data_IF_522540794557
#
_entry.id   IF_522540794557
#
_cell.length_a   1.000
_cell.length_b   1.000
_cell.length_c   1.000
_cell.angle_alpha   90.00
_cell.angle_beta   90.00
_cell.angle_gamma   90.00
#
_symmetry.space_group_name_H-M   'P 1'
#
loop_
_entity.id
_entity.type
_entity.pdbx_description
1 polymer ?
#
# COMPACT_ATOMS: atom_id res chain seq x y z
N UNK A 1 38.10 39.72 -22.31
CA UNK A 1 39.39 38.80 -22.83
C UNK A 1 40.20 38.34 -21.75
N UNK A 2 41.18 39.23 -20.81
CA UNK A 2 41.44 38.73 -19.72
C UNK A 2 41.20 38.37 -18.29
N UNK A 3 40.08 38.80 -18.15
CA UNK A 3 38.84 38.33 -16.74
C UNK A 3 38.59 36.75 -17.46
N UNK A 4 38.26 36.50 -18.75
CA UNK A 4 37.94 35.31 -19.05
C UNK A 4 39.07 33.97 -19.24
N UNK A 5 40.65 34.38 -19.52
CA UNK A 5 41.38 33.54 -19.64
C UNK A 5 42.05 33.46 -17.95
N UNK A 6 42.21 34.18 -17.25
CA UNK A 6 41.96 34.40 -15.83
C UNK A 6 41.31 33.24 -15.00
N UNK A 7 39.87 32.98 -15.34
CA UNK A 7 38.86 32.16 -15.11
C UNK A 7 39.51 30.68 -15.28
N UNK A 8 40.17 30.69 -16.86
CA UNK A 8 40.45 29.25 -17.31
C UNK A 8 41.45 28.83 -16.53
N UNK A 9 42.53 29.51 -16.68
CA UNK A 9 43.93 29.41 -15.79
C UNK A 9 43.34 28.99 -14.26
N UNK A 10 42.76 29.70 -13.49
CA UNK A 10 42.14 29.05 -12.23
C UNK A 10 42.03 27.96 -12.18
N UNK A 11 40.82 27.74 -13.11
CA UNK A 11 39.94 26.53 -13.66
C UNK A 11 41.21 24.92 -13.90
N UNK A 12 42.07 25.82 -14.38
CA UNK A 12 43.21 24.85 -14.83
C UNK A 12 44.45 24.43 -13.75
N UNK A 13 44.45 25.29 -13.25
CA UNK A 13 44.99 24.95 -11.82
C UNK A 13 45.15 24.33 -10.98
N UNK A 14 44.00 24.37 -10.40
CA UNK A 14 42.83 23.83 -9.21
C UNK A 14 41.40 23.15 -9.87
N UNK A 15 41.66 22.12 -10.97
CA UNK A 15 41.01 21.52 -12.14
C UNK A 15 40.19 20.29 -10.50
N UNK A 16 40.75 20.12 -9.91
CA UNK A 16 40.52 18.94 -8.64
C UNK A 16 39.35 19.81 -7.69
N UNK A 17 39.33 20.92 -7.26
CA UNK A 17 38.86 21.74 -6.94
C UNK A 17 37.59 22.46 -7.52
N UNK A 18 37.61 22.32 -8.63
CA UNK A 18 36.95 23.47 -9.50
C UNK A 18 35.98 21.80 -10.07
N UNK A 19 35.67 20.67 -10.14
CA UNK A 19 34.90 19.79 -10.38
C UNK A 19 34.03 19.41 -9.23
N UNK A 20 35.10 19.18 -8.18
CA UNK A 20 33.97 19.16 -6.75
C UNK A 20 32.89 20.29 -6.48
N UNK A 21 33.44 21.69 -7.01
CA UNK A 21 32.90 22.42 -6.90
C UNK A 21 31.52 22.28 -7.67
N UNK A 22 32.07 22.03 -9.02
CA UNK A 22 30.51 21.76 -9.88
C UNK A 22 29.89 20.55 -9.46
N UNK A 23 30.05 19.67 -8.75
CA UNK A 23 29.18 18.43 -8.95
C UNK A 23 28.35 18.82 -7.62
N UNK A 24 29.24 19.28 -6.34
CA UNK A 24 28.42 19.89 -5.53
C UNK A 24 26.97 20.83 -5.56
N UNK A 25 27.31 21.95 -6.66
CA UNK A 25 26.79 22.88 -6.99
C UNK A 25 25.35 22.36 -7.71
N UNK A 26 25.57 21.28 -8.39
CA UNK A 26 24.92 20.81 -9.79
C UNK A 26 24.36 19.66 -9.25
N UNK A 27 24.36 18.71 -8.19
CA UNK A 27 23.87 18.40 -7.04
C UNK A 27 22.90 18.99 -6.08
N UNK A 28 23.26 20.25 -5.60
CA UNK A 28 22.62 21.08 -4.63
C UNK A 28 21.36 21.95 -5.18
N UNK A 29 21.49 21.95 -6.78
CA UNK A 29 21.09 22.83 -7.80
C UNK A 29 19.16 21.49 -8.15
N UNK A 30 20.11 20.36 -8.16
CA UNK A 30 18.78 20.01 -8.72
C UNK A 30 18.05 19.10 -7.43
N UNK A 31 18.79 19.51 -6.18
CA UNK A 31 18.04 18.59 -4.78
C UNK A 31 17.15 19.93 -4.48
N UNK A 32 17.55 21.38 -4.68
CA UNK A 32 16.93 22.62 -4.49
C UNK A 32 15.26 22.61 -5.83
N UNK A 33 16.27 22.16 -7.02
CA UNK A 33 14.92 22.20 -7.90
C UNK A 33 13.70 21.51 -7.52
N UNK A 34 13.91 20.07 -7.07
CA UNK A 34 13.11 18.88 -6.89
C UNK A 34 12.53 19.45 -5.94
N UNK A 35 12.71 20.42 -4.38
CA UNK A 35 12.15 20.89 -3.41
C UNK A 35 11.17 21.81 -3.95
N UNK A 36 11.51 22.66 -4.72
CA UNK A 36 10.92 23.64 -5.34
C UNK A 36 9.46 22.79 -6.31
N UNK A 37 9.70 21.69 -7.10
CA UNK A 37 8.82 21.37 -7.81
C UNK A 37 7.48 20.67 -6.87
N UNK A 38 8.09 20.09 -5.73
CA UNK A 38 7.45 19.29 -4.48
C UNK A 38 6.19 20.33 -4.10
N UNK A 39 7.09 21.75 -3.34
CA UNK A 39 6.12 22.75 -3.51
C UNK A 39 5.03 23.18 -4.09
N UNK A 40 5.59 23.18 -5.43
CA UNK A 40 4.22 23.73 -6.84
C UNK A 40 3.40 22.47 -6.55
N UNK A 41 3.51 21.20 -6.74
CA UNK A 41 2.27 19.87 -6.34
C UNK A 41 1.55 20.49 -5.69
N UNK A 42 2.38 20.79 -4.00
CA UNK A 42 1.62 21.39 -2.93
C UNK A 42 0.59 21.96 -2.83
N UNK A 43 1.02 22.80 -3.49
CA UNK A 43 0.35 24.61 -4.14
C UNK A 43 -0.93 24.21 -4.66
N UNK A 44 -0.58 23.35 -5.86
CA UNK A 44 -1.82 22.76 -7.15
C UNK A 44 -2.61 21.89 -6.44
N UNK A 45 -2.61 21.26 -4.98
CA UNK A 45 -3.23 20.17 -5.31
C UNK A 45 -4.09 21.03 -3.70
N UNK A 46 -3.53 22.02 -3.13
CA UNK A 46 -4.38 22.82 -2.56
C UNK A 46 -5.43 23.77 -2.63
N UNK A 47 -4.91 24.08 -3.70
CA UNK A 47 -5.69 25.23 -4.72
C UNK A 47 -6.94 24.42 -5.24
N UNK A 48 -7.39 23.30 -5.98
CA UNK A 48 -7.80 21.96 -6.04
C UNK A 48 -9.10 21.50 -4.92
N UNK A 49 -8.43 21.01 -3.24
CA UNK A 49 -8.68 21.17 -2.43
C UNK A 49 -9.98 22.26 -2.21
N UNK A 50 -9.08 23.35 -2.15
CA UNK A 50 -9.87 24.95 -1.75
C UNK A 50 -11.21 24.67 -2.86
N UNK A 51 -11.46 24.32 -3.79
CA UNK A 51 -12.45 24.00 -4.71
C UNK A 51 -14.08 23.32 -4.15
N UNK A 52 -13.67 22.34 -3.52
CA UNK A 52 -14.52 21.62 -2.45
C UNK A 52 -14.75 22.03 -1.37
N UNK A 53 -13.73 22.81 -0.98
CA UNK A 53 -14.24 23.69 0.30
C UNK A 53 -15.30 24.65 0.05
N UNK A 54 -15.30 25.47 -0.98
CA UNK A 54 -16.16 26.85 -0.89
C UNK A 54 -17.15 26.02 -2.22
N UNK A 55 -17.64 24.57 -1.90
CA UNK A 55 -19.03 24.18 -2.19
C UNK A 55 -19.60 24.72 -1.24
N UNK A 56 -21.18 25.27 -1.24
CA UNK A 56 -22.28 25.43 -0.86
C UNK A 56 -22.89 24.62 -0.21
N UNK A 57 -23.31 24.64 0.77
CA UNK A 57 -23.77 23.00 1.61
C UNK A 57 -25.40 23.47 2.18
N UNK A 58 -26.41 22.71 1.77
CA UNK A 58 -27.58 23.02 2.37
C UNK A 58 -27.54 22.93 3.64
N UNK A 59 -28.89 24.07 4.28
CA UNK A 59 -28.83 24.48 5.48
C UNK A 59 -29.06 23.18 6.74
N UNK A 60 -29.53 22.01 6.04
CA UNK A 60 -29.73 20.78 6.64
C UNK A 60 -28.49 20.00 6.58
N UNK A 61 -28.19 19.52 5.46
CA UNK A 61 -26.36 19.06 5.24
C UNK A 61 -25.61 19.23 6.55
N UNK A 62 -25.45 17.94 6.72
CA UNK A 62 -23.87 18.15 7.70
C UNK A 62 -22.63 17.86 6.96
N UNK A 63 -21.75 18.08 7.34
CA UNK A 63 -20.11 18.12 7.07
C UNK A 63 -19.89 16.81 7.20
N UNK A 64 -19.33 16.40 6.20
CA UNK A 64 -18.68 14.73 5.79
C UNK A 64 -17.57 14.68 7.03
N UNK A 65 -18.04 13.80 8.16
CA UNK A 65 -16.73 12.91 9.23
C UNK A 65 -15.86 12.22 8.47
N UNK A 66 -14.66 12.38 8.18
CA UNK A 66 -13.21 11.55 8.35
C UNK A 66 -13.00 11.61 9.77
N UNK A 67 -12.49 9.86 10.39
CA UNK A 67 -11.59 9.20 10.85
C UNK A 67 -9.90 9.34 10.11
N UNK A 68 -8.83 9.50 10.32
CA UNK A 68 -7.53 9.37 9.62
C UNK A 68 -6.96 8.22 10.73
N UNK A 69 -6.57 7.42 10.87
CA UNK A 69 -5.66 6.27 11.19
C UNK A 69 -4.12 6.86 10.77
N UNK A 70 -3.33 7.23 11.82
CA UNK A 70 -2.13 7.61 11.17
C UNK A 70 -1.14 6.80 11.83
N UNK A 71 0.09 5.91 11.28
CA UNK A 71 1.38 5.41 11.84
C UNK A 71 2.04 6.23 11.57
N UNK A 72 2.63 6.99 12.60
CA UNK A 72 3.71 7.75 13.01
C UNK A 72 5.10 7.25 12.17
N UNK A 73 5.23 5.98 12.75
CA UNK A 73 6.40 5.47 12.98
C UNK A 73 6.87 4.54 11.18
N UNK A 74 5.68 4.60 10.45
CA UNK A 74 5.64 4.00 9.11
C UNK A 74 6.47 4.73 8.46
N UNK A 75 7.36 4.59 7.49
CA UNK A 75 8.62 4.48 6.91
C UNK A 75 9.59 5.29 7.30
N UNK A 76 10.08 4.44 8.44
CA UNK A 76 11.58 4.89 9.40
C UNK A 76 11.42 6.21 9.81
N UNK A 77 9.80 6.68 10.79
CA UNK A 77 9.31 7.64 11.49
C UNK A 77 9.20 8.86 10.69
N UNK A 78 8.80 8.84 9.28
CA UNK A 78 8.76 10.04 8.29
C UNK A 78 7.26 10.23 8.06
N UNK A 79 6.24 9.40 8.35
CA UNK A 79 5.19 9.20 7.47
C UNK A 79 4.15 10.09 8.11
N UNK A 80 4.21 10.28 9.81
CA UNK A 80 3.42 11.83 10.60
C UNK A 80 4.11 13.31 9.66
N UNK A 81 5.82 13.57 9.47
CA UNK A 81 6.22 14.63 9.09
C UNK A 81 5.55 14.43 7.43
N UNK A 82 5.12 13.43 6.43
CA UNK A 82 4.88 13.77 5.44
C UNK A 82 3.62 13.77 5.46
N UNK A 83 2.20 13.63 6.40
CA UNK A 83 1.47 13.57 6.03
C UNK A 83 0.97 14.83 6.33
N UNK A 84 1.71 15.44 7.56
CA UNK A 84 1.33 16.90 8.22
C UNK A 84 1.71 17.84 6.83
N UNK A 85 2.56 17.90 6.38
CA UNK A 85 3.02 18.53 4.82
C UNK A 85 2.39 18.45 3.89
N UNK A 86 1.95 16.96 3.11
CA UNK A 86 1.63 16.77 2.20
C UNK A 86 -0.23 16.69 2.18
N UNK A 87 -1.04 15.49 3.10
CA UNK A 87 -2.24 15.67 3.00
C UNK A 87 -2.90 16.31 3.89
N UNK A 88 -2.82 16.57 4.89
CA UNK A 88 -3.32 16.90 6.28
C UNK A 88 -4.27 18.90 5.71
N UNK A 89 -3.20 19.30 4.97
CA UNK A 89 -3.89 20.38 4.43
C UNK A 89 -5.15 20.22 3.28
N UNK A 90 -4.88 19.41 2.56
CA UNK A 90 -5.89 19.71 2.07
C UNK A 90 -7.01 18.37 2.15
N UNK A 91 -7.41 18.11 3.07
CA UNK A 91 -8.58 17.62 3.96
C UNK A 91 -8.75 18.58 4.84
N UNK A 92 -8.22 19.40 5.23
CA UNK A 92 -8.82 20.83 6.16
C UNK A 92 -9.35 21.69 5.39
N UNK A 93 -9.05 21.91 4.00
CA UNK A 93 -9.30 23.02 3.05
C UNK A 93 -10.39 22.74 1.98
N UNK A 94 -10.87 21.08 2.37
CA UNK A 94 -11.82 20.46 1.19
C UNK A 94 -12.99 20.36 1.89
N UNK A 95 -13.25 20.84 3.58
CA UNK A 95 -14.52 20.88 4.50
C UNK A 95 -14.98 20.03 4.60
N UNK A 96 -14.17 19.22 5.48
CA UNK A 96 -14.16 17.81 5.61
C UNK A 96 -14.26 18.06 7.49
N UNK A 97 -14.74 17.27 8.45
CA UNK A 97 -14.84 17.31 9.63
C UNK A 97 -13.55 16.35 9.80
N UNK A 98 -11.98 16.55 10.29
CA UNK A 98 -11.26 15.21 9.85
C UNK A 98 -10.51 15.13 11.88
N UNK A 99 -11.09 13.91 11.97
CA UNK A 99 -10.33 13.59 13.52
C UNK A 99 -8.97 12.17 12.90
N UNK A 100 -7.87 12.98 13.36
CA UNK A 100 -6.88 12.37 12.82
C UNK A 100 -6.42 11.59 14.42
N UNK A 101 -5.95 10.37 14.25
CA UNK A 101 -5.77 9.21 15.73
C UNK A 101 -4.39 8.51 15.18
N UNK A 102 -3.21 8.93 15.93
CA UNK A 102 -2.21 8.67 15.77
C UNK A 102 -2.37 7.26 16.63
N UNK A 103 -1.59 6.27 15.96
CA UNK A 103 -1.25 4.75 17.11
C UNK A 103 0.12 4.89 17.49
N UNK A 104 0.56 4.69 18.10
CA UNK A 104 1.54 4.57 19.34
C UNK A 104 2.31 3.18 19.06
N UNK A 105 1.85 2.07 18.99
CA UNK A 105 2.20 0.65 18.88
C UNK A 105 1.51 0.04 17.56
N UNK A 106 2.01 -1.20 17.24
CA UNK A 106 1.63 -2.48 16.70
C UNK A 106 0.34 -3.08 17.05
N UNK A 107 -1.01 -3.20 16.40
CA UNK A 107 -2.11 -3.66 16.95
C UNK A 107 -3.47 -2.55 17.64
N UNK A 108 -2.54 -1.83 17.61
CA UNK A 108 -3.39 -0.88 18.49
C UNK A 108 -4.09 -0.04 17.10
N UNK A 109 -3.82 -0.38 16.09
CA UNK A 109 -5.16 0.63 14.78
C UNK A 109 -6.54 -0.32 15.07
N UNK A 110 -5.92 -1.73 15.24
CA UNK A 110 -7.03 -3.37 15.58
C UNK A 110 -7.71 -2.53 16.40
N UNK A 111 -7.95 -2.69 17.76
CA UNK A 111 -8.51 -2.37 18.95
C UNK A 111 -8.61 -0.76 19.03
N UNK A 112 -8.60 -0.43 18.32
CA UNK A 112 -9.07 1.32 18.21
C UNK A 112 -10.18 1.29 16.69
N UNK A 113 -10.28 0.20 16.10
CA UNK A 113 -11.41 -0.29 15.33
C UNK A 113 -12.50 -0.40 15.52
N UNK A 114 -12.92 -1.44 16.98
CA UNK A 114 -13.58 -1.97 17.39
C UNK A 114 -14.22 -0.73 18.27
N UNK A 115 -13.75 0.27 18.99
CA UNK A 115 -14.57 1.33 19.48
C UNK A 115 -14.80 2.18 18.65
N UNK A 116 -14.80 2.59 17.82
CA UNK A 116 -14.54 3.59 16.51
C UNK A 116 -16.26 3.80 16.44
N UNK A 117 -16.29 4.68 16.91
CA UNK A 117 -17.39 5.76 16.32
C UNK A 117 -18.51 5.58 14.93
N UNK A 118 -19.42 6.22 13.86
CA UNK A 118 -20.24 5.90 13.29
C UNK A 118 -18.95 7.29 12.46
N UNK A 119 -18.75 7.18 10.75
CA UNK A 119 -18.47 8.09 10.50
C UNK A 119 -18.82 7.87 8.65
N UNK A 120 -18.51 9.05 8.11
CA UNK A 120 -18.68 8.75 6.78
C UNK A 120 -18.15 8.44 5.71
N UNK A 121 -16.14 8.33 6.22
CA UNK A 121 -15.30 7.53 6.06
C UNK A 121 -13.91 7.51 6.98
N UNK A 122 -13.42 6.45 6.68
CA UNK A 122 -12.01 6.06 7.04
C UNK A 122 -11.08 6.23 6.30
N UNK A 123 -10.10 6.71 6.59
CA UNK A 123 -8.97 6.87 6.09
C UNK A 123 -7.92 6.44 6.65
N UNK A 124 -6.97 5.74 5.89
CA UNK A 124 -5.88 4.86 6.29
C UNK A 124 -4.54 5.62 5.68
N UNK A 125 -3.69 6.21 6.90
CA UNK A 125 -2.15 6.62 6.24
C UNK A 125 -1.30 6.16 6.91
N UNK A 126 -0.69 5.31 6.01
CA UNK A 126 0.28 4.30 6.74
C UNK A 126 1.06 3.63 5.25
N UNK A 127 1.29 2.20 5.94
CA UNK A 127 1.64 0.84 4.56
C UNK A 127 0.73 -0.08 4.76
N UNK A 128 1.33 -1.08 4.16
CA UNK A 128 0.16 -2.71 3.79
C UNK A 128 -0.19 -3.01 5.41
N UNK A 129 0.94 -2.81 6.30
CA UNK A 129 0.91 -3.37 7.59
C UNK A 129 -0.92 -2.67 8.11
N UNK A 130 -0.19 -1.24 8.21
CA UNK A 130 -1.37 -0.81 9.24
C UNK A 130 -2.40 -0.73 8.48
N UNK A 131 -2.73 -1.00 6.76
CA UNK A 131 -3.80 -1.09 6.28
C UNK A 131 -4.65 -2.58 6.40
N UNK A 132 -3.81 -3.63 6.47
CA UNK A 132 -4.03 -4.70 7.17
C UNK A 132 -4.71 -4.56 8.51
N UNK A 133 -4.59 -3.77 9.77
CA UNK A 133 -4.51 -4.21 11.35
C UNK A 133 -5.79 -3.11 10.94
N UNK A 134 -5.96 -2.09 10.19
CA UNK A 134 -7.92 -1.43 10.59
C UNK A 134 -8.48 -2.28 9.77
N UNK A 135 -8.30 -3.32 8.53
CA UNK A 135 -9.01 -3.81 7.83
C UNK A 135 -9.49 -4.92 8.60
N UNK A 136 -8.57 -5.59 9.56
CA UNK A 136 -8.55 -6.93 10.29
C UNK A 136 -9.29 -6.51 11.71
N UNK A 137 -9.45 -5.07 12.09
CA UNK A 137 -10.28 -4.56 13.14
C UNK A 137 -11.36 -4.07 12.50
N UNK A 138 -12.02 -3.96 11.48
CA UNK A 138 -12.98 -3.40 10.93
C UNK A 138 -14.34 -4.48 10.89
N UNK A 139 -13.61 -5.25 10.35
CA UNK A 139 -14.14 -6.80 9.63
C UNK A 139 -14.26 -7.61 11.18
N UNK A 140 -13.84 -7.41 12.53
CA UNK A 140 -13.85 -8.60 13.55
C UNK A 140 -14.98 -7.68 14.30
N UNK A 141 -15.08 -6.57 14.51
CA UNK A 141 -16.56 -6.28 14.59
C UNK A 141 -17.84 -6.82 14.65
N UNK A 142 -18.57 -6.42 15.43
CA UNK A 142 -19.88 -7.46 15.69
C UNK A 142 -21.05 -6.60 14.32
N UNK A 143 -20.76 -5.54 14.16
CA UNK A 143 -21.81 -4.73 13.36
C UNK A 143 -20.93 -4.50 12.30
N UNK A 144 -19.90 -5.44 11.85
CA UNK A 144 -19.32 -5.06 10.07
C UNK A 144 -19.91 -4.96 9.08
N UNK A 145 -20.83 -5.50 8.88
CA UNK A 145 -21.98 -5.12 7.69
C UNK A 145 -22.40 -4.06 7.62
N UNK A 146 -22.42 -2.98 8.37
CA UNK A 146 -22.82 -1.72 8.74
C UNK A 146 -20.98 -0.64 8.38
N UNK A 147 -20.12 -0.95 8.59
CA UNK A 147 -19.28 -0.71 8.87
C UNK A 147 -18.28 -0.85 7.47
N UNK A 148 -18.59 -1.94 7.06
CA UNK A 148 -17.56 -2.45 5.44
C UNK A 148 -18.72 -1.55 4.42
N UNK A 149 -19.89 -1.26 4.52
CA UNK A 149 -20.73 0.16 3.47
C UNK A 149 -19.68 1.01 3.61
N UNK A 150 -18.68 1.57 4.72
CA UNK A 150 -18.14 3.14 4.90
C UNK A 150 -17.14 2.79 4.09
N UNK A 151 -16.66 4.08 2.86
CA UNK A 151 -15.95 3.98 1.82
C UNK A 151 -14.60 4.02 2.70
N UNK A 152 -12.92 3.50 2.23
CA UNK A 152 -12.09 3.36 2.85
C UNK A 152 -11.12 4.46 2.29
N UNK A 153 -10.57 4.97 2.83
CA UNK A 153 -9.21 5.95 1.87
C UNK A 153 -7.85 5.63 2.54
N UNK A 154 -6.83 5.51 1.12
CA UNK A 154 -5.90 5.31 1.35
C UNK A 154 -4.82 6.23 1.34
N UNK A 155 -3.57 6.62 2.19
CA UNK A 155 -3.08 7.83 1.93
C UNK A 155 -1.47 6.69 2.09
N UNK A 156 -0.60 6.65 0.98
CA UNK A 156 0.41 5.89 0.84
C UNK A 156 1.85 6.41 1.35
N UNK A 157 1.76 6.23 3.12
CA UNK A 157 3.22 6.81 3.43
C UNK A 157 3.93 5.65 3.74
N UNK A 158 3.65 4.46 3.75
CA UNK A 158 4.24 3.66 4.14
C UNK A 158 5.72 3.48 2.92
N UNK A 159 6.47 2.54 3.40
CA UNK A 159 7.72 2.14 2.24
C UNK A 159 7.55 1.36 1.27
N UNK A 160 6.60 -0.01 1.20
CA UNK A 160 5.96 -0.74 0.31
C UNK A 160 4.02 -0.19 0.26
N UNK A 161 3.66 0.17 -0.89
CA UNK A 161 2.38 0.44 -0.63
C UNK A 161 1.53 -0.11 -1.73
N UNK A 162 1.18 -1.85 -2.25
CA UNK A 162 0.67 -2.10 -2.86
C UNK A 162 -0.47 -2.08 -3.25
N UNK A 163 -1.27 -1.91 -2.53
CA UNK A 163 -2.48 -1.26 -2.84
C UNK A 163 -3.29 0.27 -3.39
N UNK A 164 -2.15 1.12 -3.32
CA UNK A 164 -2.04 2.68 -3.93
C UNK A 164 -1.90 2.38 -5.22
N UNK A 165 -1.46 1.26 -5.94
CA UNK A 165 -0.79 1.35 -7.26
C UNK A 165 -1.70 0.50 -7.82
N UNK A 166 -2.66 -0.08 -6.96
CA UNK A 166 -3.86 -0.52 -7.85
C UNK A 166 -5.30 0.85 -7.80
N UNK A 167 -5.01 1.46 -6.77
CA UNK A 167 -6.37 2.28 -6.53
C UNK A 167 -5.83 3.61 -7.36
N UNK A 168 -4.47 4.30 -7.88
CA UNK A 168 -4.40 5.79 -7.54
C UNK A 168 -2.78 5.31 -8.99
N UNK A 169 -2.94 6.46 -10.08
CA UNK A 169 -1.82 6.37 -10.63
C UNK A 169 -0.49 6.46 -10.21
N UNK A 170 -0.09 5.46 -10.29
CA UNK A 170 1.68 5.16 -10.07
C UNK A 170 2.25 6.48 -10.72
N UNK A 171 3.35 7.15 -9.46
CA UNK A 171 4.53 8.19 -9.77
C UNK A 171 5.25 7.96 -9.31
N UNK A 172 6.65 8.31 -9.44
CA UNK A 172 7.82 7.86 -9.02
C UNK A 172 8.11 9.19 -8.03
N UNK A 173 7.45 10.14 -8.14
CA UNK A 173 7.09 11.56 -7.14
C UNK A 173 6.53 10.79 -5.75
N UNK A 174 7.08 10.80 -4.58
CA UNK A 174 6.16 10.79 -3.27
C UNK A 174 5.18 11.41 -3.20
N UNK A 175 5.54 12.69 -3.16
CA UNK A 175 4.74 13.60 -2.94
C UNK A 175 3.51 13.98 -3.99
N UNK A 176 3.90 13.68 -5.27
CA UNK A 176 2.44 13.62 -6.18
C UNK A 176 1.68 12.55 -5.70
N UNK A 177 2.40 11.70 -5.35
CA UNK A 177 1.33 10.12 -5.22
C UNK A 177 0.30 10.30 -3.71
N UNK A 178 0.94 10.43 -2.87
CA UNK A 178 0.20 11.23 -1.23
C UNK A 178 -0.62 12.42 -2.03
N UNK A 179 -0.54 13.53 -2.44
CA UNK A 179 -1.68 14.23 -3.19
C UNK A 179 -2.45 14.09 -4.10
N UNK A 180 -2.00 13.08 -4.80
CA UNK A 180 -3.03 12.80 -5.35
C UNK A 180 -4.11 11.43 -5.22
N UNK A 181 -3.43 10.74 -4.24
CA UNK A 181 -4.27 9.68 -3.47
C UNK A 181 -5.10 10.06 -2.41
N UNK A 182 -4.85 11.44 -1.84
CA UNK A 182 -5.93 12.76 -1.23
C UNK A 182 -6.41 13.49 -1.45
N UNK A 183 -6.39 13.81 -3.11
CA UNK A 183 -7.64 14.32 -3.77
C UNK A 183 -8.37 13.02 -4.22
N UNK A 184 -8.19 11.62 -4.80
CA UNK A 184 -9.01 10.94 -5.13
C UNK A 184 -9.98 10.71 -4.02
N UNK A 185 -9.71 10.94 -2.92
CA UNK A 185 -10.52 10.45 -1.73
C UNK A 185 -11.61 11.83 -1.80
N UNK A 186 -10.95 13.01 -1.84
CA UNK A 186 -12.04 14.23 -2.16
C UNK A 186 -13.19 14.09 -3.07
N UNK A 187 -12.82 13.43 -4.42
CA UNK A 187 -13.41 13.40 -5.00
C UNK A 187 -14.42 12.18 -5.32
N UNK A 188 -14.25 11.24 -4.23
CA UNK A 188 -15.21 10.68 -3.64
C UNK A 188 -15.51 9.59 -4.94
N UNK A 189 -14.72 8.91 -5.53
CA UNK A 189 -15.18 7.59 -6.76
C UNK A 189 -14.86 6.57 -5.61
N UNK A 190 -15.23 5.62 -6.05
CA UNK A 190 -15.14 4.21 -4.90
C UNK A 190 -14.81 3.06 -5.80
N UNK A 191 -14.35 1.74 -5.48
CA UNK A 191 -14.29 0.27 -6.14
C UNK A 191 -14.70 -0.02 -5.03
N UNK A 192 -15.21 -1.63 -5.26
CA UNK A 192 -15.42 -2.65 -4.66
C UNK A 192 -14.09 -3.61 -4.32
N UNK A 193 -13.54 -4.07 -3.30
CA UNK A 193 -12.51 -4.70 -3.15
C UNK A 193 -13.09 -5.90 -2.49
N UNK A 194 -12.33 -6.83 -2.97
CA UNK A 194 -12.59 -8.36 -2.25
C UNK A 194 -11.31 -8.29 -0.87
N UNK A 195 -11.66 -9.34 -0.28
CA UNK A 195 -10.72 -9.16 1.28
C UNK A 195 -10.79 -11.03 1.25
N UNK A 196 -9.76 -11.51 1.75
CA UNK A 196 -9.35 -12.98 2.29
C UNK A 196 -9.29 -12.66 3.25
N UNK A 197 -10.66 -13.89 4.02
CA UNK A 197 -10.61 -14.05 5.65
C UNK A 197 -9.30 -15.38 6.05
N UNK A 198 -8.79 -15.11 6.57
CA UNK A 198 -7.58 -16.16 6.80
C UNK A 198 -8.68 -16.97 8.55
N UNK A 199 -8.18 -17.79 8.80
CA UNK A 199 -9.29 -18.16 9.54
C UNK A 199 -8.27 -19.28 10.33
N UNK A 200 -7.47 -19.11 12.25
CA UNK A 200 -7.36 -20.26 12.64
C UNK A 200 -8.47 -21.05 13.51
N UNK A 201 -8.03 -22.17 13.90
CA UNK A 201 -8.68 -23.10 14.95
C UNK A 201 -8.74 -22.31 16.49
N UNK A 202 -7.28 -21.85 16.65
CA UNK A 202 -7.21 -20.98 18.05
C UNK A 202 -7.14 -19.63 17.69
N UNK A 203 -7.35 -19.07 17.24
CA UNK A 203 -7.00 -17.41 17.19
C UNK A 203 -8.00 -16.65 16.34
N UNK A 204 -8.08 -15.64 16.54
CA UNK A 204 -9.11 -14.53 15.60
C UNK A 204 -9.08 -14.48 14.51
N UNK A 205 -10.20 -14.74 13.75
CA UNK A 205 -9.87 -14.61 11.74
C UNK A 205 -9.01 -13.34 11.93
N UNK A 206 -8.17 -13.50 10.66
CA UNK A 206 -7.06 -12.34 10.02
C UNK A 206 -7.66 -11.78 8.96
N UNK A 207 -7.60 -10.43 8.18
CA UNK A 207 -8.51 -10.41 6.56
C UNK A 207 -7.15 -9.73 6.30
N UNK A 208 -6.86 -10.30 5.03
CA UNK A 208 -6.00 -9.55 4.21
C UNK A 208 -6.41 -9.06 3.15
N UNK A 209 -5.91 -8.39 2.16
CA UNK A 209 -6.69 -7.69 0.84
C UNK A 209 -5.57 -8.28 -0.63
N UNK A 210 -4.08 -8.27 -0.19
CA UNK A 210 -3.29 -9.32 -1.25
C UNK A 210 -3.04 -10.99 -1.04
N UNK A 211 -2.82 -11.21 0.13
CA UNK A 211 -3.27 -12.62 0.37
C UNK A 211 -2.20 -13.05 1.10
N UNK A 212 -1.89 -14.38 1.02
CA UNK A 212 -0.69 -15.50 2.10
C UNK A 212 0.01 -16.02 1.27
N UNK A 213 1.61 -15.53 1.49
CA UNK A 213 2.70 -16.15 1.26
C UNK A 213 3.36 -17.33 2.18
N UNK A 214 3.72 -18.32 1.62
CA UNK A 214 4.66 -19.26 2.49
C UNK A 214 5.47 -19.78 1.67
N UNK A 215 7.02 -20.03 1.96
CA UNK A 215 7.80 -20.51 1.56
C UNK A 215 9.35 -19.64 1.08
N UNK A 216 10.36 -20.62 0.78
CA UNK A 216 11.82 -19.63 0.70
C UNK A 216 11.68 -18.90 0.33
N UNK A 217 10.79 -17.76 -0.58
CA UNK A 217 11.00 -16.35 -1.24
C UNK A 217 10.92 -15.15 -0.16
N UNK A 218 9.90 -15.68 1.07
CA UNK A 218 9.20 -15.15 1.87
C UNK A 218 10.08 -15.60 2.89
N UNK A 219 11.00 -16.49 3.15
CA UNK A 219 12.09 -16.19 4.03
C UNK A 219 13.52 -15.12 3.84
N UNK A 220 13.39 -15.47 2.64
CA UNK A 220 14.58 -14.09 2.09
C UNK A 220 14.09 -13.01 2.34
N UNK A 221 12.80 -12.93 2.25
CA UNK A 221 12.42 -11.51 2.29
C UNK A 221 12.56 -10.56 3.29
N UNK A 222 11.98 -11.42 4.10
CA UNK A 222 12.24 -11.03 6.02
C UNK A 222 13.65 -10.59 6.21
N UNK A 223 14.35 -11.19 5.48
CA UNK A 223 16.07 -11.37 5.85
C UNK A 223 17.01 -10.26 5.24
N UNK A 224 16.27 -10.02 3.93
CA UNK A 224 17.13 -9.05 3.37
C UNK A 224 16.83 -7.59 4.12
N UNK A 225 16.41 -7.10 5.07
CA UNK A 225 16.16 -6.05 6.19
C UNK A 225 17.72 -6.02 6.61
N UNK A 226 18.04 -6.89 7.12
CA UNK A 226 19.66 -7.51 7.73
C UNK A 226 20.94 -7.25 7.14
N UNK A 227 20.76 -7.04 5.75
CA UNK A 227 21.86 -7.34 4.80
C UNK A 227 21.72 -5.40 4.41
N UNK A 228 21.18 -4.70 4.77
CA UNK A 228 21.60 -3.27 4.89
C UNK A 228 22.56 -2.38 4.39
N UNK A 229 23.56 -3.01 5.02
CA UNK A 229 25.12 -2.72 4.78
C UNK A 229 25.44 -2.83 3.22
N UNK A 230 25.02 -3.92 2.66
CA UNK A 230 25.11 -4.57 0.88
C UNK A 230 24.54 -3.69 -0.05
N UNK A 231 23.91 -2.37 0.38
CA UNK A 231 23.59 -1.64 -0.38
C UNK A 231 22.12 -2.11 -1.65
N UNK A 232 22.44 -2.08 -2.97
CA UNK A 232 21.97 -2.33 -4.18
C UNK A 232 22.08 -4.01 -4.35
N UNK A 233 23.24 -4.58 -3.72
CA UNK A 233 23.34 -6.15 -3.44
C UNK A 233 22.72 -6.84 -2.49
N UNK A 234 22.07 -6.22 -1.26
CA UNK A 234 21.50 -6.82 -0.45
C UNK A 234 20.09 -7.75 -0.54
N UNK A 235 19.55 -7.57 -1.71
CA UNK A 235 18.60 -8.52 -2.25
C UNK A 235 19.20 -10.04 -2.40
N UNK A 236 20.14 -9.96 -3.48
CA UNK A 236 20.62 -10.92 -4.37
C UNK A 236 21.71 -11.38 -3.44
N UNK A 237 22.35 -10.91 -2.27
CA UNK A 237 22.99 -11.61 -1.31
C UNK A 237 22.24 -12.23 -0.53
N UNK A 238 21.41 -12.06 0.16
CA UNK A 238 20.57 -12.48 0.98
C UNK A 238 19.44 -14.18 0.38
N UNK A 239 19.31 -13.84 -1.16
CA UNK A 239 19.01 -14.85 -1.92
C UNK A 239 19.74 -16.01 -1.59
N UNK A 240 21.32 -15.78 -2.22
CA UNK A 240 22.34 -16.28 -1.99
C UNK A 240 23.02 -16.98 -0.88
N UNK A 241 22.99 -15.93 -0.10
CA UNK A 241 23.37 -16.42 1.79
C UNK A 241 22.28 -17.89 2.11
N UNK A 242 20.92 -17.29 1.53
CA UNK A 242 19.82 -18.14 2.13
C UNK A 242 20.45 -19.78 1.29
N UNK A 243 20.22 -19.89 0.02
CA UNK A 243 21.35 -20.78 -0.52
C UNK A 243 22.05 -21.44 -0.10
N UNK A 244 23.08 -20.81 0.26
CA UNK A 244 24.04 -21.34 1.07
C UNK A 244 24.01 -22.20 2.35
N UNK A 245 22.81 -21.71 3.11
CA UNK A 245 22.89 -22.39 4.40
C UNK A 245 22.12 -23.57 3.91
N UNK A 246 21.19 -23.79 2.91
CA UNK A 246 20.16 -25.14 2.68
C UNK A 246 19.37 -25.12 1.46
N UNK A 247 19.83 -26.38 0.65
CA UNK A 247 19.41 -26.31 -0.77
C UNK A 247 19.39 -27.36 -0.80
N UNK A 248 18.18 -28.35 -1.47
CA UNK A 248 16.80 -27.51 -1.78
C UNK A 248 15.80 -26.85 -0.52
N UNK A 249 15.15 -25.98 -0.73
CA UNK A 249 14.58 -25.41 0.61
C UNK A 249 12.77 -25.99 -0.44
N UNK A 250 12.68 -26.92 -0.26
CA UNK A 250 11.37 -27.30 -0.04
C UNK A 250 10.35 -27.66 1.10
N UNK A 251 9.18 -27.24 0.80
CA UNK A 251 8.32 -27.67 2.26
C UNK A 251 6.74 -28.41 1.49
N UNK A 252 6.83 -29.51 2.24
CA UNK A 252 5.11 -30.35 1.98
C UNK A 252 4.40 -29.62 2.25
N UNK A 253 3.02 -29.86 1.94
CA UNK A 253 1.91 -29.39 2.58
C UNK A 253 0.45 -29.79 1.87
N UNK A 254 -0.31 -30.04 2.39
CA UNK A 254 -1.75 -30.43 1.82
C UNK A 254 -2.72 -29.08 2.06
N UNK A 255 -3.11 -29.50 0.41
CA UNK A 255 -4.29 -28.33 0.47
C UNK A 255 -5.63 -28.55 -0.19
N UNK A 256 -6.79 -28.78 0.61
CA UNK A 256 -7.90 -28.93 -0.18
C UNK A 256 -8.31 -27.40 -0.13
N UNK A 257 -8.96 -27.74 -1.95
CA UNK A 257 -9.51 -26.70 -2.30
C UNK A 257 -10.75 -26.62 -2.74
N UNK A 258 -11.70 -25.87 -3.09
CA UNK A 258 -13.11 -25.61 -3.93
C UNK A 258 -13.07 -25.19 -5.06
N UNK A 259 -14.00 -25.54 -5.59
CA UNK A 259 -14.09 -25.21 -7.04
C UNK A 259 -14.67 -23.86 -7.13
N UNK A 260 -14.48 -22.92 -8.02
CA UNK A 260 -15.25 -21.87 -7.96
C UNK A 260 -16.60 -21.51 -8.39
N UNK A 261 -16.99 -20.45 -7.62
CA UNK A 261 -18.63 -21.10 -7.69
C UNK A 261 -19.10 -19.45 -8.79
N UNK A 262 -20.25 -20.19 -9.42
CA UNK A 262 -20.67 -18.92 -10.17
C UNK A 262 -21.21 -18.16 -9.26
N UNK A 263 -21.07 -16.67 -10.39
CA UNK A 263 -21.90 -15.50 -9.48
C UNK A 263 -23.40 -15.88 -9.22
N UNK A 264 -24.03 -15.49 -8.47
CA UNK A 264 -25.42 -15.24 -8.23
C UNK A 264 -25.94 -14.19 -9.05
N UNK A 265 -26.88 -14.22 -10.08
CA UNK A 265 -27.58 -12.82 -10.50
C UNK A 265 -27.74 -11.70 -9.43
N UNK A 266 -27.35 -10.61 -9.30
CA UNK A 266 -27.65 -9.46 -8.63
C UNK A 266 -29.24 -9.22 -8.08
N UNK A 267 -29.49 -8.76 -7.36
CA UNK A 267 -30.91 -8.49 -6.56
C UNK A 267 -31.25 -7.26 -7.37
N UNK A 268 -32.40 -7.14 -7.75
CA UNK A 268 -32.57 -5.66 -8.38
C UNK A 268 -32.86 -4.52 -7.18
N UNK A 269 -32.26 -3.94 -6.90
CA UNK A 269 -32.23 -2.62 -6.01
C UNK A 269 -31.29 -1.59 -7.11
N UNK A 270 -32.64 0.05 -6.96
CA UNK A 270 -32.26 0.90 -8.10
C UNK A 270 -30.78 1.47 -7.93
N UNK A 271 -29.48 0.66 -8.46
CA UNK A 271 -28.40 0.96 -9.39
C UNK A 271 -28.48 1.17 -10.43
N UNK A 272 -27.69 2.51 -10.78
CA UNK A 272 -27.43 2.77 -12.24
C UNK A 272 -26.56 0.97 -13.10
N UNK A 273 -27.07 0.52 -14.22
CA UNK A 273 -26.00 -0.06 -14.57
C UNK A 273 -24.53 0.29 -14.14
N UNK A 274 -23.34 -0.81 -13.35
CA UNK A 274 -22.00 -0.52 -13.60
C UNK A 274 -21.25 -1.29 -14.48
N UNK A 275 -20.61 -0.27 -15.06
CA UNK A 275 -19.37 -0.58 -15.53
C UNK A 275 -18.42 -1.11 -14.51
N UNK A 276 -17.74 -2.33 -14.91
CA UNK A 276 -16.77 -3.37 -13.96
C UNK A 276 -15.42 -2.93 -13.72
N UNK A 277 -15.36 -3.44 -12.33
CA UNK A 277 -13.75 -3.49 -12.17
C UNK A 277 -13.33 -5.25 -12.00
N UNK A 278 -12.77 -5.09 -13.72
CA UNK A 278 -12.66 -7.09 -13.59
C UNK A 278 -14.29 -7.73 -13.99
N UNK A 279 -14.49 -7.61 -15.39
CA UNK A 279 -15.50 -9.30 -15.30
C UNK A 279 -14.35 -10.33 -14.90
N UNK A 280 -14.78 -11.01 -13.59
CA UNK A 280 -14.53 -11.99 -13.91
C UNK A 280 -15.73 -12.71 -13.55
N UNK A 281 -15.95 -13.42 -14.08
CA UNK A 281 -17.18 -14.46 -14.89
C UNK A 281 -17.28 -15.57 -13.44
N UNK A 282 -16.32 -15.73 -12.43
CA UNK A 282 -16.78 -16.66 -11.40
C UNK A 282 -16.07 -15.76 -10.26
N UNK A 283 -16.09 -15.12 -9.05
CA UNK A 283 -15.44 -14.83 -7.92
C UNK A 283 -15.10 -15.92 -7.13
N UNK A 284 -13.19 -15.78 -7.48
CA UNK A 284 -12.23 -16.48 -7.51
C UNK A 284 -10.92 -16.37 -6.99
N UNK A 285 -10.26 -17.33 -5.82
CA UNK A 285 -9.19 -16.90 -5.73
C UNK A 285 -8.57 -17.44 -6.52
N UNK A 286 -6.93 -17.23 -6.82
CA UNK A 286 -6.01 -17.10 -7.59
C UNK A 286 -5.00 -18.03 -6.33
N UNK A 287 -4.44 -19.34 -6.60
CA UNK A 287 -3.73 -20.50 -5.62
C UNK A 287 -2.40 -20.48 -6.80
N UNK A 288 -1.37 -19.78 -6.63
CA UNK A 288 0.09 -20.64 -7.33
C UNK A 288 1.25 -21.60 -6.02
N UNK A 289 1.03 -22.61 -6.54
CA UNK A 289 2.07 -23.26 -6.06
C UNK A 289 3.37 -22.97 -7.11
N UNK A 290 4.69 -22.96 -6.63
CA UNK A 290 5.76 -23.30 -7.31
C UNK A 290 6.39 -24.72 -7.00
N UNK A 291 7.15 -25.12 -8.30
CA UNK A 291 8.21 -25.81 -8.45
C UNK A 291 9.16 -26.37 -7.27
N UNK A 292 9.78 -27.33 -7.37
CA UNK A 292 10.75 -27.55 -6.82
C UNK A 292 12.29 -27.97 -7.63
N UNK A 293 11.80 -27.88 -8.67
CA UNK A 293 13.22 -27.90 -10.05
C UNK A 293 13.56 -26.75 -10.40
N UNK A 294 13.66 -25.76 -9.51
CA UNK A 294 14.26 -24.25 -9.84
C UNK A 294 16.13 -24.65 -9.69
N UNK A 295 16.64 -23.69 -10.00
CA UNK A 295 18.46 -23.76 -9.47
C UNK A 295 18.26 -22.58 -8.89
N UNK A 296 19.48 -22.51 -8.07
CA UNK A 296 20.14 -21.79 -7.26
C UNK A 296 20.67 -20.65 -7.90
N UNK A 297 20.95 -20.39 -9.57
CA UNK A 297 20.73 -19.40 -10.11
C UNK A 297 19.23 -18.44 -10.54
N UNK A 298 18.48 -19.19 -11.06
CA UNK A 298 17.32 -18.73 -11.32
C UNK A 298 16.40 -18.39 -10.08
N UNK A 299 16.64 -19.21 -8.63
CA UNK A 299 16.13 -18.35 -7.36
C UNK A 299 16.68 -16.96 -7.15
N UNK A 300 18.10 -16.96 -7.57
CA UNK A 300 18.52 -15.51 -7.39
C UNK A 300 18.53 -14.74 -8.08
N UNK A 301 17.79 -14.55 -9.28
CA UNK A 301 17.61 -13.80 -10.06
C UNK A 301 15.81 -13.90 -10.18
N UNK A 302 15.22 -14.40 -10.20
CA UNK A 302 14.07 -14.67 -9.89
C UNK A 302 12.94 -13.95 -8.87
N UNK A 303 13.93 -13.84 -7.60
CA UNK A 303 12.91 -13.49 -6.42
C UNK A 303 13.57 -11.96 -6.48
N UNK A 304 14.15 -11.28 -7.31
CA UNK A 304 13.78 -9.94 -8.01
C UNK A 304 12.38 -9.51 -9.06
N UNK A 305 11.85 -10.66 -9.53
CA UNK A 305 10.13 -10.15 -10.23
C UNK A 305 9.61 -11.38 -9.78
N UNK A 306 8.46 -11.34 -8.52
CA UNK A 306 6.59 -12.01 -8.81
C UNK A 306 6.56 -11.86 -7.58
N UNK A 307 5.74 -10.60 -7.47
CA UNK A 307 4.36 -10.47 -6.18
C UNK A 307 3.63 -11.04 -6.84
N UNK A 308 3.42 -12.32 -7.19
CA UNK A 308 2.06 -12.95 -7.20
C UNK A 308 1.88 -14.06 -6.36
N UNK A 309 0.92 -13.88 -5.22
CA UNK A 309 0.15 -14.68 -4.49
C UNK A 309 0.37 -16.08 -4.62
N UNK A 310 1.18 -16.53 -3.37
CA UNK A 310 1.35 -17.92 -3.32
C UNK A 310 0.97 -18.69 -2.34
N UNK A 311 -0.22 -19.36 -1.98
CA UNK A 311 -0.92 -20.17 -0.80
C UNK A 311 -0.07 -21.67 -0.79
N UNK A 312 0.33 -21.99 0.41
CA UNK A 312 0.10 -23.27 0.65
C UNK A 312 -0.19 -23.79 2.23
N UNK A 313 -0.72 -24.42 2.48
CA UNK A 313 -1.07 -24.44 3.59
C UNK A 313 -0.62 -24.61 4.93
N UNK A 314 0.47 -24.12 5.87
CA UNK A 314 1.57 -25.09 6.25
C UNK A 314 1.18 -25.73 7.45
N UNK A 315 1.97 -27.06 7.80
CA UNK A 315 1.42 -27.90 8.72
C UNK A 315 2.19 -27.20 10.05
N UNK A 316 1.49 -27.52 11.30
CA UNK A 316 1.83 -27.06 12.57
C UNK A 316 3.21 -27.38 12.43
N UNK A 317 3.75 -25.86 13.11
CA UNK A 317 5.60 -26.01 13.61
C UNK A 317 6.17 -25.68 11.76
N UNK A 318 5.87 -25.24 11.42
CA UNK A 318 6.73 -25.51 9.86
C UNK A 318 7.24 -24.02 9.28
N UNK A 319 7.62 -23.28 10.55
CA UNK A 319 8.17 -21.94 10.27
C UNK A 319 6.94 -20.75 10.79
N UNK A 320 7.01 -20.02 10.07
CA UNK A 320 6.09 -18.99 9.75
C UNK A 320 6.04 -18.29 8.13
N UNK A 321 4.46 -17.94 8.02
CA UNK A 321 3.80 -17.33 6.76
C UNK A 321 3.79 -15.73 7.10
N UNK A 322 3.78 -15.05 5.39
CA UNK A 322 3.50 -13.90 5.68
C UNK A 322 2.13 -13.53 5.30
N UNK A 323 1.48 -12.78 5.66
CA UNK A 323 0.18 -12.19 5.17
C UNK A 323 0.46 -10.48 5.25
N UNK A 324 -0.02 -10.36 3.55
CA UNK A 324 0.08 -8.78 3.50
C UNK A 324 1.32 -7.83 3.98
N UNK A 325 2.47 -8.73 3.83
CA UNK A 325 3.79 -8.10 4.50
C UNK A 325 3.97 -8.04 6.26
N UNK A 326 3.03 -8.98 6.78
CA UNK A 326 3.49 -9.42 8.48
C UNK A 326 3.15 -10.64 8.78
N UNK A 327 4.62 -10.85 9.60
CA UNK A 327 4.66 -12.31 9.48
C UNK A 327 3.64 -12.66 10.71
N UNK A 328 3.43 -14.10 10.44
CA UNK A 328 2.33 -14.92 11.48
C UNK A 328 3.01 -16.11 11.63
N UNK A 329 2.91 -17.18 12.76
CA UNK A 329 3.33 -18.02 12.86
C UNK A 329 2.24 -19.18 11.94
N UNK A 330 3.24 -20.14 11.59
CA UNK A 330 2.66 -21.07 10.76
C UNK A 330 1.81 -22.30 10.98
N UNK A 331 0.40 -22.26 11.03
CA UNK A 331 -0.35 -23.62 11.74
C UNK A 331 -1.60 -23.23 10.20
N UNK A 332 -2.37 -24.77 10.48
CA UNK A 332 -3.67 -24.71 9.49
C UNK A 332 -4.64 -23.74 9.75
N UNK A 333 -4.73 -23.31 8.82
CA UNK A 333 -5.53 -22.03 8.65
C UNK A 333 -6.96 -22.20 6.99
N UNK A 334 -8.35 -22.11 7.69
CA UNK A 334 -9.31 -21.97 6.74
C UNK A 334 -9.05 -20.64 5.57
N UNK A 335 -9.08 -20.79 4.64
CA UNK A 335 -8.84 -19.46 3.44
C UNK A 335 -10.11 -19.32 3.03
N UNK A 336 -11.05 -18.19 3.28
CA UNK A 336 -12.16 -17.87 2.37
C UNK A 336 -12.19 -16.37 1.92
N UNK A 337 -12.42 -16.45 0.65
CA UNK A 337 -13.05 -15.18 -0.77
C UNK A 337 -13.93 -14.70 0.27
N UNK A 338 -13.70 -13.03 0.20
CA UNK A 338 -15.17 -12.41 1.00
C UNK A 338 -15.16 -11.37 -0.30
N UNK A 339 -16.19 -11.61 -1.38
CA UNK A 339 -16.21 -11.04 -2.89
C UNK A 339 -16.50 -9.58 -2.20
N UNK A 340 -16.26 -8.04 -2.93
CA UNK A 340 -16.94 -7.00 -2.87
C UNK A 340 -17.27 -6.92 -1.83
N UNK A 341 -16.63 -6.92 -0.52
CA UNK A 341 -16.64 -6.61 1.08
C UNK A 341 -16.27 -5.34 1.19
N UNK A 342 -15.22 -4.86 1.38
CA UNK A 342 -15.12 -3.35 1.35
C UNK A 342 -15.10 -2.57 0.05
N UNK A 343 -15.16 -0.96 0.31
CA UNK A 343 -14.81 0.09 -0.83
C UNK A 343 -14.07 0.92 -0.65
N UNK A 344 -13.06 0.99 -1.95
CA UNK A 344 -11.83 2.05 -1.40
C UNK A 344 -11.97 3.55 -2.15
N UNK A 345 -12.00 4.35 -1.75
CA UNK A 345 -11.40 5.28 -2.80
C UNK A 345 -10.20 4.84 -4.09
N UNK A 346 -10.49 5.63 -5.02
CA UNK A 346 -10.03 5.57 -6.14
C UNK A 346 -10.12 6.48 -7.20
N UNK A 347 -9.05 6.54 -8.07
CA UNK A 347 -8.75 7.67 -9.15
C UNK A 347 -9.57 7.72 -10.22
N UNK A 348 -10.22 8.66 -10.57
CA UNK A 348 -10.98 8.36 -11.75
C UNK A 348 -10.63 7.60 -13.25
N UNK A 349 -8.92 8.08 -13.28
CA UNK A 349 -8.41 7.48 -14.46
C UNK A 349 -8.83 6.29 -14.03
N UNK A 350 -7.84 5.79 -12.99
CA UNK A 350 -7.79 4.09 -12.52
C UNK A 350 -9.16 3.36 -12.88
N UNK A 351 -10.33 4.13 -12.16
CA UNK A 351 -11.87 3.95 -12.35
C UNK A 351 -12.06 3.60 -14.14
N UNK A 352 -11.74 4.48 -14.71
CA UNK A 352 -11.88 4.44 -16.20
C UNK A 352 -11.37 3.29 -17.01
N UNK A 353 -9.72 2.92 -15.99
CA UNK A 353 -9.09 2.14 -16.57
C UNK A 353 -9.86 0.61 -16.32
N UNK A 354 -10.05 0.44 -15.05
CA UNK A 354 -10.97 -0.86 -14.94
C UNK A 354 -12.09 -1.08 -15.81
N UNK A 355 -12.99 0.12 -16.14
CA UNK A 355 -13.72 0.08 -16.79
C UNK A 355 -13.80 -0.19 -18.61
N UNK A 356 -12.06 0.17 -19.11
CA UNK A 356 -11.79 -0.29 -20.29
C UNK A 356 -10.67 -1.46 -20.90
N UNK A 357 -10.60 -2.10 -19.24
CA UNK A 357 -9.54 -3.22 -19.51
C UNK A 357 -10.92 -4.50 -19.65
N UNK A 358 -11.97 -3.82 -19.96
CA UNK A 358 -13.06 -5.01 -20.95
C UNK A 358 -12.87 -4.87 -22.12
#
# INVERSE_FOLDING_TARGET
MARVVKVFRTLRNHWKKSTFAVCVLSYGGHWLYGKHCDNVLRREACIEARAFGHELIGPQEHLKKAIVILNPAACNGKANRLFEKNAAPILHLAGVEVKIVKTDYEGQAKKLMELMDQTDMLIIAGGDGTLQEVITGLLRRADEETFSKIPIGFIPLGSSNSLSQSLHLVSDNKVQHITSATLSILKGETVPLDVLQIKSEKEQPVFALFGLRWGAFRDVASSISKYWYLGPLKTRAAHWFSSLKQWPQTHQASLSYLAPVPRPPDLPTEIPPRTDIIDREDDSMVITLDSDSLTVGQFITEGHYDLLLFFSCPQEGAGFYDIDNEEYEAMSVEVRLLPRKLRFFCSAERREQLAQAQ
#
